data_IF_083086186310
#
_entry.id   IF_083086186310
#
_cell.length_a   1.000
_cell.length_b   1.000
_cell.length_c   1.000
_cell.angle_alpha   90.00
_cell.angle_beta   90.00
_cell.angle_gamma   90.00
#
_symmetry.space_group_name_H-M   'P 1'
#
loop_
_entity.id
_entity.type
_entity.pdbx_description
1 polymer ?
#
# COMPACT_ATOMS: atom_id res chain seq x y z
N UNK A 1 12.35 -9.59 0.69
CA UNK A 1 13.69 -9.25 -0.12
C UNK A 1 13.14 -8.00 -0.87
N UNK A 2 14.33 -6.94 -0.55
CA UNK A 2 14.12 -5.76 -0.98
C UNK A 2 15.12 -5.56 -2.04
N UNK A 3 14.36 -4.92 -3.04
CA UNK A 3 15.10 -5.12 -4.21
C UNK A 3 16.38 -4.23 -4.78
N UNK A 4 16.99 -3.59 -3.64
CA UNK A 4 17.94 -2.57 -3.36
C UNK A 4 19.22 -3.60 -2.55
N UNK A 5 18.54 -4.59 -1.66
CA UNK A 5 19.70 -4.92 -0.90
C UNK A 5 20.17 -6.38 -1.45
N UNK A 6 18.59 -6.82 -1.87
CA UNK A 6 18.85 -8.39 -2.57
C UNK A 6 18.90 -9.77 -1.67
N UNK A 7 18.74 -8.98 -0.10
CA UNK A 7 18.93 -10.48 0.67
C UNK A 7 17.16 -10.29 0.84
N UNK A 8 17.65 -12.35 1.35
CA UNK A 8 16.30 -12.33 1.98
C UNK A 8 15.66 -12.89 3.54
N UNK A 9 15.10 -11.53 4.00
CA UNK A 9 14.31 -11.27 5.35
C UNK A 9 13.39 -11.83 5.74
N UNK A 10 13.33 -12.99 7.48
CA UNK A 10 12.48 -13.19 8.16
C UNK A 10 11.55 -12.45 8.71
N UNK A 11 10.23 -12.44 8.23
CA UNK A 11 9.76 -11.33 8.58
C UNK A 11 8.83 -11.58 9.58
N UNK A 12 9.04 -13.00 10.00
CA UNK A 12 7.61 -13.75 10.63
C UNK A 12 7.74 -15.22 11.26
N UNK A 13 7.42 -15.38 12.64
CA UNK A 13 7.54 -16.86 13.50
C UNK A 13 6.52 -17.81 12.50
N UNK A 14 6.04 -19.00 12.79
CA UNK A 14 5.12 -19.47 12.12
C UNK A 14 3.86 -18.88 13.17
N UNK A 15 2.59 -18.67 11.89
CA UNK A 15 1.04 -18.50 12.59
C UNK A 15 0.20 -19.75 12.08
N UNK A 16 -0.79 -19.47 12.73
CA UNK A 16 -2.09 -20.34 12.75
C UNK A 16 -2.91 -19.14 11.90
N UNK A 17 -2.80 -19.61 10.40
CA UNK A 17 -3.32 -18.62 9.62
C UNK A 17 -2.91 -18.21 8.45
N UNK A 18 -3.31 -17.95 7.07
CA UNK A 18 -3.04 -17.20 5.76
C UNK A 18 -2.97 -15.83 5.79
N UNK A 19 -2.92 -14.99 6.67
CA UNK A 19 -2.58 -13.68 6.74
C UNK A 19 -1.84 -13.08 7.73
N UNK A 20 -0.97 -12.16 7.35
CA UNK A 20 0.48 -11.40 8.30
C UNK A 20 0.65 -10.10 7.77
N UNK A 21 0.45 -8.78 8.92
CA UNK A 21 1.01 -7.40 8.73
C UNK A 21 2.23 -7.63 8.67
N UNK A 22 3.32 -6.86 7.71
CA UNK A 22 4.72 -6.97 7.57
C UNK A 22 5.13 -5.79 7.61
N UNK A 23 5.59 -5.05 9.18
CA UNK A 23 5.86 -4.06 9.51
C UNK A 23 7.33 -3.58 9.14
N UNK A 24 7.94 -2.60 9.11
CA UNK A 24 9.32 -1.72 9.04
C UNK A 24 9.73 -1.85 7.93
N UNK A 25 8.93 -1.94 6.50
CA UNK A 25 9.33 -1.76 5.68
C UNK A 25 9.65 0.16 4.93
N UNK A 26 10.70 -0.08 4.18
CA UNK A 26 11.18 1.54 3.75
C UNK A 26 10.23 1.95 2.53
N UNK A 27 9.91 3.28 2.90
CA UNK A 27 8.93 3.84 1.78
C UNK A 27 10.15 4.03 0.10
N UNK A 28 9.46 4.24 -0.91
CA UNK A 28 9.82 4.03 -2.03
C UNK A 28 10.74 2.91 -2.24
N UNK A 29 10.89 1.56 -1.40
CA UNK A 29 11.22 1.03 -1.68
C UNK A 29 10.50 -0.28 -2.46
N UNK A 30 11.09 -1.09 -3.29
CA UNK A 30 10.32 -2.59 -4.15
C UNK A 30 10.48 -3.69 -2.97
N UNK A 31 9.72 -4.32 -2.98
CA UNK A 31 9.84 -5.47 -1.96
C UNK A 31 9.25 -7.13 -2.24
N UNK A 32 10.01 -7.81 -2.85
CA UNK A 32 9.35 -8.90 -3.28
C UNK A 32 8.88 -10.13 -1.49
N UNK A 33 7.77 -10.91 -1.72
CA UNK A 33 7.52 -11.66 -0.52
C UNK A 33 7.20 -12.99 -1.32
N UNK A 34 7.85 -14.08 -0.38
CA UNK A 34 7.65 -15.37 -0.28
C UNK A 34 7.05 -15.59 0.84
N UNK A 35 6.23 -17.00 0.73
CA UNK A 35 5.26 -17.63 1.81
C UNK A 35 5.58 -18.97 1.43
N UNK A 36 5.67 -19.19 3.02
CA UNK A 36 5.86 -21.03 2.94
C UNK A 36 5.46 -21.68 3.88
N UNK A 37 5.05 -23.12 3.80
CA UNK A 37 3.87 -23.54 4.84
C UNK A 37 4.56 -24.28 5.66
N UNK A 38 4.19 -24.31 7.03
CA UNK A 38 5.20 -25.00 7.89
C UNK A 38 4.33 -26.09 8.45
N UNK A 39 4.91 -27.59 8.33
CA UNK A 39 3.87 -28.64 9.06
C UNK A 39 5.04 -29.15 10.06
N UNK A 40 4.26 -30.13 10.44
CA UNK A 40 5.05 -31.44 11.45
C UNK A 40 6.22 -32.05 10.58
N UNK A 41 5.74 -32.36 9.20
CA UNK A 41 6.58 -33.01 8.46
C UNK A 41 7.99 -31.89 7.47
N UNK A 42 7.65 -30.81 7.52
CA UNK A 42 8.90 -29.65 7.49
C UNK A 42 7.92 -28.43 6.76
N UNK A 43 9.33 -27.28 5.95
CA UNK A 43 8.66 -26.41 5.06
C UNK A 43 8.32 -26.87 3.51
N UNK A 44 6.95 -26.25 3.28
CA UNK A 44 7.06 -26.15 1.88
C UNK A 44 8.32 -25.48 0.73
N UNK A 45 7.82 -25.83 -1.16
CA UNK A 45 8.53 -24.90 -1.44
C UNK A 45 7.92 -23.28 -1.26
N UNK A 46 8.69 -22.49 -1.42
CA UNK A 46 8.54 -20.82 -1.29
C UNK A 46 7.65 -20.30 -2.05
N UNK A 47 6.51 -19.86 -2.46
CA UNK A 47 5.46 -19.26 -3.38
C UNK A 47 6.10 -17.67 -3.76
N UNK A 48 6.47 -17.58 -4.32
CA UNK A 48 7.00 -15.62 -4.72
C UNK A 48 5.82 -15.13 -5.23
N UNK A 49 5.52 -13.69 -4.51
CA UNK A 49 4.44 -12.90 -5.51
C UNK A 49 5.45 -12.52 -6.91
N UNK A 50 4.00 -12.44 -7.95
CA UNK A 50 4.36 -12.51 -9.33
C UNK A 50 4.89 -11.15 -9.98
N UNK A 51 4.61 -9.97 -9.22
CA UNK A 51 5.56 -8.59 -9.03
C UNK A 51 6.53 -7.96 -8.08
N UNK A 52 7.20 -7.42 -7.91
CA UNK A 52 7.69 -6.40 -6.88
C UNK A 52 6.52 -5.67 -6.49
N UNK A 53 6.62 -5.53 -5.09
CA UNK A 53 5.80 -4.45 -4.28
C UNK A 53 6.36 -3.08 -4.53
N UNK A 54 6.13 -2.13 -5.00
CA UNK A 54 6.41 -0.64 -4.45
C UNK A 54 5.86 -0.59 -2.98
N UNK A 55 6.41 -0.01 -1.91
CA UNK A 55 6.38 0.79 0.00
C UNK A 55 5.84 1.94 -0.71
N UNK A 56 4.82 2.09 -0.87
CA UNK A 56 4.04 3.77 -0.72
C UNK A 56 2.96 3.48 0.45
N UNK A 57 2.54 5.05 1.01
CA UNK A 57 1.51 5.09 1.89
C UNK A 57 0.40 4.99 0.70
N UNK A 58 -0.97 4.29 1.47
CA UNK A 58 -1.84 4.19 0.66
C UNK A 58 -2.79 5.83 0.36
N UNK A 59 -2.50 6.53 1.61
CA UNK A 59 -2.18 7.64 1.42
C UNK A 59 -1.75 8.69 0.61
N UNK A 60 -1.57 9.49 -0.51
CA UNK A 60 -0.86 10.22 -0.77
C UNK A 60 -1.62 11.84 -0.56
N UNK A 61 -1.37 13.06 -0.71
CA UNK A 61 -1.57 14.39 -0.29
C UNK A 61 -2.97 14.05 -1.56
N UNK A 62 -4.24 14.57 -0.89
CA UNK A 62 -5.17 15.02 -2.11
C UNK A 62 -4.88 16.17 -2.91
N UNK A 63 -5.54 15.97 -4.00
CA UNK A 63 -5.26 16.64 -4.91
C UNK A 63 -5.87 17.92 -4.75
N UNK A 64 -5.38 19.04 -6.02
CA UNK A 64 -5.75 20.34 -5.39
C UNK A 64 -7.56 20.06 -5.89
N UNK A 65 -8.88 20.89 -5.35
CA UNK A 65 -9.83 21.36 -5.74
C UNK A 65 -10.09 21.42 -6.97
N UNK A 66 -11.33 21.07 -7.41
CA UNK A 66 -11.40 21.86 -8.69
C UNK A 66 -11.66 23.42 -9.19
N UNK A 67 -11.36 24.03 -9.73
CA UNK A 67 -11.82 25.57 -9.99
C UNK A 67 -12.88 25.67 -9.50
N UNK A 68 -12.89 25.97 -8.46
CA UNK A 68 -14.99 27.11 -8.42
C UNK A 68 -15.24 27.81 -9.09
N UNK A 69 -17.06 27.24 -9.72
CA UNK A 69 -17.76 27.58 -10.54
C UNK A 69 -19.10 28.25 -10.09
N UNK A 70 -19.37 29.46 -9.86
CA UNK A 70 -20.52 29.90 -9.53
C UNK A 70 -21.57 29.51 -10.05
N UNK A 71 -22.53 28.92 -8.68
CA UNK A 71 -23.40 27.82 -9.77
C UNK A 71 -24.99 29.58 -9.70
N UNK A 72 -24.89 30.23 -8.39
CA UNK A 72 -26.29 31.49 -8.51
C UNK A 72 -25.47 32.77 -7.66
N UNK A 73 -25.99 33.74 -8.39
CA UNK A 73 -25.68 35.08 -7.09
C UNK A 73 -26.83 35.90 -7.24
N UNK A 74 -27.22 36.01 -6.06
CA UNK A 74 -27.66 37.33 -5.65
C UNK A 74 -27.69 38.06 -5.06
N UNK A 75 -28.16 39.55 -4.70
CA UNK A 75 -27.59 40.90 -4.25
C UNK A 75 -26.76 40.38 -3.24
N UNK A 76 -27.22 39.54 -2.36
CA UNK A 76 -26.40 39.33 -1.10
C UNK A 76 -25.55 37.93 -0.77
N UNK A 77 -25.86 37.03 -1.35
CA UNK A 77 -25.46 35.69 -1.67
C UNK A 77 -25.22 34.96 -2.67
N UNK A 78 -24.12 34.29 -2.72
CA UNK A 78 -23.23 33.27 -4.05
C UNK A 78 -23.05 31.68 -4.20
N UNK A 79 -23.97 31.21 -4.39
CA UNK A 79 -23.76 29.72 -4.40
C UNK A 79 -22.51 29.09 -5.32
N UNK A 80 -21.35 28.43 -4.86
CA UNK A 80 -20.25 28.59 -5.45
C UNK A 80 -20.24 26.67 -5.78
N UNK A 81 -19.48 25.76 -6.83
CA UNK A 81 -19.43 24.47 -6.71
C UNK A 81 -18.28 24.36 -7.30
N UNK A 82 -17.07 23.45 -6.38
CA UNK A 82 -15.91 22.75 -6.51
C UNK A 82 -15.76 21.43 -6.84
N UNK A 83 -15.16 20.42 -7.30
CA UNK A 83 -14.78 19.26 -7.27
C UNK A 83 -14.26 18.69 -6.11
N UNK A 84 -14.08 17.56 -5.67
CA UNK A 84 -13.33 17.17 -4.81
C UNK A 84 -11.64 16.58 -5.00
N UNK A 85 -11.25 17.53 -4.00
CA UNK A 85 -9.55 16.52 -4.42
C UNK A 85 -9.31 15.28 -4.50
#
# INVERSE_FOLDING_TARGET
RDKKSGDWVRCNDPIEGTEITVSKLKEGHEYEFRVMAENANGVSEPLLTDKPILVKNPFTEPGQPGTPTCVSRDRNHIEIKWTPP
#
